data_IF_530549840239
#
_entry.id   IF_530549840239
#
_cell.length_a   1.000
_cell.length_b   1.000
_cell.length_c   1.000
_cell.angle_alpha   90.00
_cell.angle_beta   90.00
_cell.angle_gamma   90.00
#
_symmetry.space_group_name_H-M   'P 1'
#
loop_
_entity.id
_entity.type
_entity.pdbx_description
1 polymer ?
#
# COMPACT_ATOMS: atom_id res chain seq x y z
N UNK A 1 -2.64 -17.82 -3.57
CA UNK A 1 -2.54 -16.89 -2.82
C UNK A 1 -2.37 -14.97 -4.00
N UNK A 2 -3.93 -14.49 -3.49
CA UNK A 2 -3.53 -12.90 -4.74
C UNK A 2 -2.95 -12.00 -3.83
N UNK A 3 -2.18 -11.26 -4.27
CA UNK A 3 -1.67 -10.23 -3.54
C UNK A 3 -2.36 -9.14 -4.09
N UNK A 4 -2.35 -8.33 -3.25
CA UNK A 4 -2.77 -6.24 -3.82
C UNK A 4 -2.43 -5.59 -2.76
N UNK A 5 -1.33 -5.01 -3.84
CA UNK A 5 -0.63 -3.86 -3.33
C UNK A 5 -1.44 -2.58 -3.52
N UNK A 6 -1.35 -1.98 -2.40
CA UNK A 6 -2.22 0.16 -2.05
C UNK A 6 -1.12 0.79 -1.69
N UNK A 7 -0.46 1.73 -2.99
CA UNK A 7 0.09 2.63 -2.87
C UNK A 7 -0.41 4.17 -2.72
N UNK A 8 -0.15 5.33 -2.76
CA UNK A 8 -0.19 6.47 -2.48
C UNK A 8 0.32 7.48 -3.62
N UNK A 9 1.48 6.96 -4.30
CA UNK A 9 1.54 7.42 -5.37
C UNK A 9 2.01 6.50 -6.37
N UNK A 10 1.94 6.57 -7.96
CA UNK A 10 2.62 6.09 -8.88
C UNK A 10 3.68 5.50 -8.73
N UNK A 11 4.75 6.38 -8.29
CA UNK A 11 6.38 6.01 -8.23
C UNK A 11 6.40 4.99 -7.21
N UNK A 12 6.22 5.08 -6.02
CA UNK A 12 5.71 3.92 -5.14
C UNK A 12 5.38 2.38 -5.84
N UNK A 13 4.13 2.71 -6.16
CA UNK A 13 3.54 1.50 -7.51
C UNK A 13 4.72 0.86 -8.24
N UNK A 14 5.05 1.80 -9.18
CA UNK A 14 6.74 1.34 -9.77
C UNK A 14 7.63 0.55 -9.36
N UNK A 15 8.00 1.52 -8.42
CA UNK A 15 9.06 0.93 -7.34
C UNK A 15 9.33 -0.58 -6.87
N UNK A 16 7.72 -0.79 -6.02
CA UNK A 16 7.62 -2.28 -5.61
C UNK A 16 6.94 -2.99 -6.54
N UNK A 17 6.32 -2.69 -7.91
CA UNK A 17 5.76 -3.39 -9.06
C UNK A 17 7.52 -4.18 -9.66
N UNK A 18 8.51 -3.23 -9.29
CA UNK A 18 9.82 -3.73 -10.22
C UNK A 18 10.33 -4.78 -9.23
N UNK A 19 10.16 -4.90 -8.07
CA UNK A 19 10.69 -6.18 -7.18
C UNK A 19 10.02 -7.38 -7.32
N UNK A 20 8.49 -7.56 -7.74
CA UNK A 20 7.81 -8.43 -8.20
C UNK A 20 8.12 -9.19 -9.84
N UNK A 21 8.17 -8.20 -10.73
CA UNK A 21 8.48 -8.56 -12.07
C UNK A 21 9.94 -9.22 -11.98
N UNK A 22 10.93 -8.21 -11.41
CA UNK A 22 12.08 -9.43 -11.30
C UNK A 22 12.32 -10.37 -10.65
N UNK A 23 11.30 -11.37 -10.18
CA UNK A 23 10.84 -12.21 -9.61
C UNK A 23 10.29 -13.15 -10.32
N UNK A 24 9.88 -12.96 -11.70
CA UNK A 24 9.20 -13.02 -13.05
C UNK A 24 6.97 -13.33 -12.51
N UNK A 25 7.06 -12.49 -11.93
CA UNK A 25 5.57 -11.89 -11.30
C UNK A 25 4.92 -11.49 -12.00
N UNK A 26 4.02 -11.09 -12.77
CA UNK A 26 3.41 -10.19 -13.50
C UNK A 26 2.37 -9.28 -12.50
N UNK A 27 2.47 -7.83 -12.87
CA UNK A 27 2.21 -6.91 -12.34
C UNK A 27 1.24 -6.20 -12.84
N UNK A 28 0.28 -5.84 -12.41
CA UNK A 28 -0.81 -4.94 -13.30
C UNK A 28 -0.60 -3.52 -12.24
N UNK A 29 -1.13 -2.38 -12.78
CA UNK A 29 -0.72 -1.57 -12.17
C UNK A 29 -1.95 -0.45 -12.49
N UNK A 30 -2.96 -0.36 -11.88
CA UNK A 30 -4.32 0.48 -11.56
C UNK A 30 -4.12 1.86 -11.37
N UNK A 31 -3.69 3.26 -12.09
CA UNK A 31 -3.00 3.95 -11.84
C UNK A 31 -3.94 4.99 -11.58
N UNK A 32 -5.15 4.99 -11.21
CA UNK A 32 -6.13 5.98 -10.50
C UNK A 32 -7.24 5.00 -9.79
N UNK A 33 -7.32 4.10 -9.38
CA UNK A 33 -8.22 3.37 -8.02
C UNK A 33 -9.88 2.93 -8.62
N UNK A 34 -9.16 3.27 -10.09
CA UNK A 34 -10.92 2.81 -10.82
C UNK A 34 -10.87 1.51 -11.86
N UNK A 35 -10.26 0.88 -11.81
CA UNK A 35 -9.61 -0.39 -12.28
C UNK A 35 -10.55 -1.29 -11.98
N UNK A 36 -11.08 -2.91 -12.67
CA UNK A 36 -10.96 -3.81 -12.15
C UNK A 36 -9.88 -3.97 -11.45
N UNK A 37 -10.90 -5.01 -9.99
CA UNK A 37 -9.75 -5.40 -9.18
C UNK A 37 -9.44 -7.05 -8.96
N UNK A 38 -10.40 -7.69 -9.99
CA UNK A 38 -9.97 -8.95 -10.39
C UNK A 38 -8.86 -9.47 -11.15
N UNK A 39 -7.69 -10.16 -10.60
CA UNK A 39 -6.68 -10.47 -11.03
C UNK A 39 -6.32 -12.16 -10.75
N UNK A 40 -5.51 -13.00 -11.43
CA UNK A 40 -5.29 -14.01 -11.30
C UNK A 40 -4.50 -14.41 -9.98
N UNK A 41 -3.99 -15.69 -9.45
CA UNK A 41 -3.36 -15.93 -8.30
C UNK A 41 -2.26 -15.78 -8.52
N UNK A 42 -1.63 -15.81 -9.39
CA UNK A 42 -0.14 -15.51 -9.76
C UNK A 42 0.50 -13.98 -10.52
N UNK A 43 -0.70 -13.14 -10.36
CA UNK A 43 -0.46 -12.19 -10.47
C UNK A 43 -0.41 -10.93 -9.37
N UNK A 44 0.29 -10.06 -9.56
CA UNK A 44 0.15 -9.02 -8.32
C UNK A 44 -0.95 -7.48 -9.07
N UNK A 45 -1.56 -7.03 -8.17
CA UNK A 45 -2.21 -5.87 -8.78
C UNK A 45 -2.04 -4.93 -7.88
N UNK A 46 -1.37 -3.89 -8.07
CA UNK A 46 -0.81 -2.35 -7.72
C UNK A 46 -2.23 -1.35 -7.76
N UNK A 47 -2.90 -1.57 -6.70
CA UNK A 47 -3.79 0.15 -6.57
C UNK A 47 -3.81 1.40 -6.34
N UNK A 48 -3.23 2.31 -7.28
CA UNK A 48 -2.57 3.66 -6.71
C UNK A 48 -3.48 4.60 -6.50
N UNK A 49 -4.09 5.01 -5.44
CA UNK A 49 -4.78 5.83 -4.62
C UNK A 49 -4.36 7.37 -5.05
N UNK A 50 -3.24 8.25 -5.29
CA UNK A 50 -3.16 8.98 -5.59
C UNK A 50 -3.48 10.04 -4.57
N UNK A 51 -2.93 9.57 -2.80
CA UNK A 51 -3.62 10.03 -1.79
C UNK A 51 -2.23 10.86 -1.30
N UNK A 52 -1.39 10.46 -1.30
CA UNK A 52 0.06 11.51 -0.87
C UNK A 52 -0.24 12.92 -0.59
N UNK A 53 -0.69 13.49 -1.29
CA UNK A 53 -0.72 14.78 -1.66
C UNK A 53 -1.88 15.62 -1.19
N UNK A 54 -3.37 14.45 -0.78
CA UNK A 54 -4.70 15.05 -0.85
C UNK A 54 -4.94 15.57 0.58
N UNK A 55 -6.28 16.21 0.66
CA UNK A 55 -6.45 16.61 1.96
C UNK A 55 -6.92 14.70 3.04
N UNK A 56 -6.07 14.96 4.47
CA UNK A 56 -6.56 13.34 5.20
C UNK A 56 -7.77 13.10 5.27
N UNK A 57 -8.49 13.77 5.15
CA UNK A 57 -9.88 13.26 5.20
C UNK A 57 -10.26 12.13 4.35
N UNK A 58 -9.47 13.06 2.78
CA UNK A 58 -9.82 12.25 1.52
C UNK A 58 -9.17 11.13 1.43
N UNK A 59 -7.77 10.95 1.75
CA UNK A 59 -6.41 10.28 1.64
C UNK A 59 -7.06 8.88 1.94
N UNK A 60 -7.94 9.28 3.45
CA UNK A 60 -8.52 7.96 4.48
C UNK A 60 -9.35 7.73 3.85
N UNK A 61 -10.60 8.35 3.01
CA UNK A 61 -12.11 8.08 3.00
C UNK A 61 -11.48 7.22 1.23
N UNK A 62 -9.97 7.25 0.83
CA UNK A 62 -10.04 6.45 -0.90
C UNK A 62 -9.59 4.89 -0.15
N UNK A 63 -9.00 4.89 0.82
CA UNK A 63 -8.11 3.86 1.09
C UNK A 63 -9.56 2.68 1.98
N UNK A 64 -10.32 3.54 2.72
CA UNK A 64 -11.98 3.28 3.11
C UNK A 64 -12.45 2.39 1.81
N UNK A 65 -12.85 3.05 1.25
CA UNK A 65 -13.62 2.57 -0.39
C UNK A 65 -13.01 1.86 -1.13
N UNK A 66 -11.61 2.06 -0.62
CA UNK A 66 -11.03 0.94 -1.57
C UNK A 66 -11.20 -0.59 -1.11
N UNK A 67 -11.00 -0.88 0.32
CA UNK A 67 -11.24 -1.83 0.48
C UNK A 67 -12.89 -2.36 0.62
N UNK A 68 -13.64 -1.58 0.78
CA UNK A 68 -14.50 -2.11 0.71
C UNK A 68 -15.41 -2.74 -0.69
N UNK A 69 -14.29 -2.78 -1.64
CA UNK A 69 -14.52 -3.21 -2.61
C UNK A 69 -13.68 -4.57 -3.30
N UNK A 70 -12.79 -4.76 -2.26
CA UNK A 70 -11.51 -5.78 -2.42
C UNK A 70 -12.69 -6.97 -1.57
N UNK A 71 -11.86 -8.18 -1.66
CA UNK A 71 -12.71 -9.46 -1.10
C UNK A 71 -11.95 -9.62 -0.22
N UNK A 72 -12.48 -9.97 1.35
CA UNK A 72 -11.99 -10.68 2.17
C UNK A 72 -11.07 -11.58 1.94
N UNK A 73 -10.02 -12.07 2.64
CA UNK A 73 -8.70 -13.32 2.67
C UNK A 73 -7.76 -13.46 1.52
N UNK A 74 -7.86 -12.58 0.82
CA UNK A 74 -6.23 -12.28 0.08
C UNK A 74 -5.56 -11.44 1.22
N UNK A 75 -4.02 -11.42 0.41
CA UNK A 75 -2.73 -10.99 1.26
C UNK A 75 -3.05 -9.52 1.11
N UNK A 76 -2.70 -8.99 1.21
CA UNK A 76 -2.79 -6.85 1.33
C UNK A 76 -1.63 -6.21 1.97
N UNK A 77 -1.22 -5.58 1.10
CA UNK A 77 0.26 -5.06 1.25
C UNK A 77 0.06 -2.79 0.63
N UNK A 78 0.24 -2.35 1.53
CA UNK A 78 0.25 -1.11 2.10
C UNK A 78 1.54 -0.46 1.56
N UNK A 79 2.16 -0.02 0.76
CA UNK A 79 3.37 0.60 0.53
C UNK A 79 2.78 1.84 1.05
N UNK A 80 3.92 2.15 1.80
CA UNK A 80 4.60 3.39 2.67
C UNK A 80 5.79 4.38 2.09
N UNK A 81 5.87 5.06 2.06
CA UNK A 81 7.02 6.11 2.09
C UNK A 81 7.96 5.93 3.73
N UNK A 82 9.24 5.93 3.15
CA UNK A 82 10.70 5.81 3.95
C UNK A 82 10.13 7.58 4.91
N UNK A 83 9.88 7.14 6.52
CA UNK A 83 9.86 8.33 6.99
C UNK A 83 8.64 8.83 7.34
N UNK A 84 7.49 7.77 6.73
CA UNK A 84 6.01 7.95 7.00
C UNK A 84 5.83 9.34 6.72
N UNK A 85 6.14 9.73 4.90
CA UNK A 85 5.82 11.05 4.44
C UNK A 85 4.71 11.27 3.92
N UNK A 86 3.67 12.28 3.61
CA UNK A 86 2.11 12.33 3.40
C UNK A 86 1.31 11.66 4.62
N UNK A 87 0.05 10.99 3.89
CA UNK A 87 -0.48 10.42 4.87
C UNK A 87 -1.03 9.18 5.13
N UNK A 88 -0.02 8.86 5.40
CA UNK A 88 0.01 7.04 5.96
C UNK A 88 -0.51 7.20 6.98
N UNK A 89 -0.94 7.75 8.56
CA UNK A 89 -1.75 7.58 9.38
C UNK A 89 -3.29 7.66 9.14
N UNK A 90 -3.41 8.60 8.07
CA UNK A 90 -4.87 8.78 7.68
C UNK A 90 -5.07 7.35 6.76
N UNK A 91 -4.71 6.84 6.31
CA UNK A 91 -4.59 5.98 5.40
C UNK A 91 -5.18 4.65 5.54
N UNK A 92 -3.75 4.47 6.76
CA UNK A 92 -4.03 3.41 7.60
C UNK A 92 -5.38 3.56 8.38
N UNK A 93 -5.68 4.38 9.10
CA UNK A 93 -7.12 4.74 9.81
C UNK A 93 -7.88 4.40 8.22
N UNK A 94 -7.60 4.68 7.09
CA UNK A 94 -8.86 4.06 5.99
C UNK A 94 -9.08 3.23 6.37
N UNK A 95 -8.21 2.06 5.63
CA UNK A 95 -7.51 0.64 5.65
C UNK A 95 -8.80 -0.33 7.30
N UNK A 96 -8.45 0.51 8.13
CA UNK A 96 -9.05 -0.16 9.22
C UNK A 96 -10.44 0.17 9.27
N UNK A 97 -10.98 1.11 8.93
CA UNK A 97 -12.29 2.05 8.50
C UNK A 97 -13.08 0.62 7.62
N UNK A 98 -12.13 0.31 6.78
CA UNK A 98 -12.57 -1.01 5.76
C UNK A 98 -12.90 -2.11 6.29
N UNK A 99 -11.66 -2.21 7.18
CA UNK A 99 -11.53 -4.09 7.72
C UNK A 99 -11.17 -4.00 8.95
N UNK A 100 -12.46 -3.68 10.11
CA UNK A 100 -11.78 -3.24 11.41
C UNK A 100 -10.87 -4.53 11.70
N UNK A 101 -11.52 -5.61 11.82
CA UNK A 101 -10.91 -6.95 12.25
C UNK A 101 -9.74 -7.55 11.59
N UNK A 102 -9.13 -7.07 10.76
CA UNK A 102 -7.53 -7.11 10.28
C UNK A 102 -6.22 -6.84 10.97
N UNK A 103 -5.51 -7.47 11.68
CA UNK A 103 -4.36 -7.00 12.19
C UNK A 103 -3.18 -6.43 11.29
N UNK A 104 -2.67 -5.72 11.57
CA UNK A 104 -1.50 -4.56 10.57
C UNK A 104 -0.37 -5.11 11.43
N UNK A 105 0.51 -5.57 10.49
CA UNK A 105 2.09 -5.37 10.89
C UNK A 105 2.67 -4.14 9.82
N UNK A 106 3.80 -3.69 10.62
CA UNK A 106 4.18 -2.08 10.12
C UNK A 106 5.24 -2.43 9.93
N UNK A 107 6.22 -2.62 9.16
CA UNK A 107 7.79 -2.57 8.39
C UNK A 107 8.23 -1.64 8.14
N UNK A 108 9.06 -0.55 8.65
CA UNK A 108 9.09 1.11 7.94
C UNK A 108 10.74 0.97 7.93
N UNK A 109 11.48 0.04 7.45
CA UNK A 109 12.84 -0.04 7.08
C UNK A 109 12.93 -0.28 6.23
N UNK A 110 14.46 0.43 5.63
CA UNK A 110 15.25 0.29 4.59
C UNK A 110 16.45 0.89 4.70
N UNK A 111 17.36 -0.41 4.94
CA UNK A 111 18.41 -0.06 5.63
C UNK A 111 19.48 0.27 4.18
N UNK A 112 18.95 -0.17 3.25
CA UNK A 112 19.89 0.90 2.27
C UNK A 112 19.38 2.28 1.40
N UNK A 113 18.94 3.13 2.47
CA UNK A 113 18.50 4.61 2.59
C UNK A 113 18.99 4.77 4.24
N UNK A 114 19.42 4.04 4.68
CA UNK A 114 20.48 4.57 5.79
C UNK A 114 18.66 4.47 7.15
N UNK A 115 17.88 3.79 7.24
CA UNK A 115 16.55 3.91 8.28
C UNK A 115 16.64 2.57 8.95
N UNK A 116 16.18 2.40 10.25
CA UNK A 116 16.12 1.50 11.05
C UNK A 116 15.52 1.69 11.88
N UNK A 117 14.52 0.55 12.57
CA UNK A 117 13.57 1.15 13.61
C UNK A 117 13.96 0.24 14.81
N UNK A 118 14.67 1.11 16.47
CA UNK A 118 14.31 0.60 17.36
C UNK A 118 13.24 1.05 18.00
N UNK A 119 12.90 0.02 19.21
CA UNK A 119 12.21 0.16 20.12
C UNK A 119 10.30 1.34 19.81
N UNK A 120 10.05 0.96 18.31
CA UNK A 120 9.37 1.66 17.86
C UNK A 120 9.08 2.99 17.23
N UNK A 121 10.75 2.84 17.54
CA UNK A 121 11.22 4.21 16.75
C UNK A 121 11.57 4.46 15.58
N UNK A 122 11.63 4.76 14.52
CA UNK A 122 12.53 5.30 13.15
C UNK A 122 13.54 6.22 13.26
N UNK A 123 14.58 5.75 12.74
CA UNK A 123 15.77 6.34 12.91
C UNK A 123 16.16 6.55 11.12
N UNK A 124 16.70 7.50 10.92
CA UNK A 124 17.68 7.85 9.94
C UNK A 124 18.90 8.64 10.16
N UNK A 125 19.71 7.74 10.06
CA UNK A 125 21.57 8.37 9.63
C UNK A 125 22.13 9.26 8.45
#
# INVERSE_FOLDING_TARGET
>A
MRLTEITDDLTGAADSGSYFTARGRKVHICTNGRCSLEHETDEILTVNLSSRNTAQDKARQLHADLLRRLEPGGFYMKKIGTGFRGNDSYELDGLLDGWPDYNVFIVDNAPDLGTFTLYGNQYCE
#
